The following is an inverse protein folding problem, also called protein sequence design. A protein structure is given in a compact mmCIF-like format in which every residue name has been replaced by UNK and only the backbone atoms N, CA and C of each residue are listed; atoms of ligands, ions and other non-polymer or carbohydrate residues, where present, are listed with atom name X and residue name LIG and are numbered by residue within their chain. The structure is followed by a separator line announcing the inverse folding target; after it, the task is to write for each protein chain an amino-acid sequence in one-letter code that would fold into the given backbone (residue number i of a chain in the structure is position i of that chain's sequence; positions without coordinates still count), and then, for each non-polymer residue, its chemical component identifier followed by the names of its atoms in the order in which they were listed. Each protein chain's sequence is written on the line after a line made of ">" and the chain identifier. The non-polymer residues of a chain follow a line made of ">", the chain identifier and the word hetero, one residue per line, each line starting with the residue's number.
data_IF_233520687287
#
_entry.id   IF_233520687287
#
_cell.length_a   1.000
_cell.length_b   1.000
_cell.length_c   1.000
_cell.angle_alpha   90.00
_cell.angle_beta   90.00
_cell.angle_gamma   90.00
#
_symmetry.space_group_name_H-M   'P 1'
#
loop_
_entity.id
_entity.type
_entity.pdbx_description
1 polymer ?
#
# COMPACT_ATOMS: atom_id res chain seq x y z
N UNK A 1 -30.71 -71.43 16.39
CA UNK A 1 -31.94 -72.10 15.75
C UNK A 1 -31.72 -71.84 14.47
N UNK A 2 -31.68 -72.64 13.17
CA UNK A 2 -31.70 -72.87 11.87
C UNK A 2 -32.47 -71.53 11.16
N UNK A 3 -31.41 -70.97 9.96
CA UNK A 3 -31.70 -71.41 8.51
C UNK A 3 -30.98 -70.18 7.89
N UNK A 4 -30.16 -70.43 6.51
CA UNK A 4 -31.14 -71.44 6.10
C UNK A 4 -29.56 -71.20 4.59
N UNK A 5 -29.69 -72.50 3.62
CA UNK A 5 -27.88 -72.45 2.92
C UNK A 5 -28.31 -72.19 1.65
N UNK A 6 -27.03 -71.94 1.20
CA UNK A 6 -26.12 -72.43 -0.03
C UNK A 6 -26.87 -71.00 -1.20
N UNK A 7 -25.83 -70.64 -1.63
CA UNK A 7 -25.38 -70.27 -3.36
C UNK A 7 -23.74 -70.72 -3.81
N UNK A 8 -23.71 -71.42 -5.16
CA UNK A 8 -22.75 -71.81 -5.29
C UNK A 8 -21.49 -71.27 -5.97
N UNK A 9 -20.31 -71.67 -6.28
CA UNK A 9 -18.85 -71.15 -6.43
C UNK A 9 -18.80 -70.84 -8.35
N UNK A 10 -18.34 -69.64 -8.48
CA UNK A 10 -17.97 -69.98 -10.16
C UNK A 10 -16.28 -69.31 -9.49
N UNK A 11 -15.82 -70.25 -10.09
CA UNK A 11 -13.63 -70.26 -10.54
C UNK A 11 -13.94 -69.87 -11.35
N UNK A 12 -13.39 -68.42 -12.32
CA UNK A 12 -12.19 -68.28 -12.95
C UNK A 12 -11.08 -67.33 -12.45
N UNK A 13 -10.03 -67.97 -13.00
CA UNK A 13 -8.53 -68.23 -13.41
C UNK A 13 -7.81 -66.65 -13.08
N UNK A 14 -6.88 -67.00 -12.50
CA UNK A 14 -5.83 -65.87 -12.66
C UNK A 14 -5.62 -64.93 -14.23
N UNK A 15 -5.23 -64.07 -14.17
CA UNK A 15 -4.21 -63.09 -14.68
C UNK A 15 -3.66 -61.73 -13.92
N UNK A 16 -2.08 -62.09 -13.86
CA UNK A 16 -1.55 -61.10 -13.30
C UNK A 16 -0.99 -60.05 -14.24
N UNK A 17 -1.35 -58.43 -13.32
CA UNK A 17 -0.64 -57.47 -13.97
C UNK A 17 0.47 -56.56 -12.66
N UNK A 18 1.29 -57.25 -13.07
CA UNK A 18 1.89 -55.69 -12.10
C UNK A 18 2.12 -54.65 -12.90
N UNK A 19 1.47 -53.87 -11.80
CA UNK A 19 1.29 -52.47 -12.17
C UNK A 19 2.74 -51.86 -11.95
N UNK A 20 3.46 -51.60 -12.69
CA UNK A 20 5.08 -50.71 -12.45
C UNK A 20 4.69 -49.49 -12.43
N UNK A 21 4.78 -48.90 -11.31
CA UNK A 21 4.61 -46.81 -10.72
C UNK A 21 5.58 -46.54 -11.95
N UNK A 22 5.39 -46.07 -12.84
CA UNK A 22 5.67 -44.88 -13.94
C UNK A 22 5.07 -43.70 -13.37
N UNK A 23 6.00 -42.90 -12.77
CA UNK A 23 6.03 -42.00 -12.22
C UNK A 23 6.77 -41.24 -13.38
N UNK A 24 5.38 -40.32 -14.79
CA UNK A 24 5.82 -39.50 -15.06
C UNK A 24 6.43 -37.91 -14.70
N UNK A 25 7.66 -38.30 -14.17
CA UNK A 25 7.95 -36.55 -13.81
C UNK A 25 8.32 -36.06 -15.22
N UNK A 26 7.51 -35.58 -15.93
CA UNK A 26 7.57 -34.20 -16.63
C UNK A 26 8.33 -33.25 -16.38
N UNK A 27 9.82 -33.02 -16.80
CA UNK A 27 10.98 -32.16 -16.59
C UNK A 27 10.14 -30.96 -17.79
N UNK A 28 9.73 -30.41 -17.39
CA UNK A 28 9.34 -29.27 -17.97
C UNK A 28 10.01 -28.00 -17.68
N UNK A 29 11.42 -27.91 -18.27
CA UNK A 29 12.23 -26.91 -18.89
C UNK A 29 10.85 -25.87 -19.60
N UNK A 30 10.05 -24.90 -18.58
CA UNK A 30 9.70 -23.86 -19.14
C UNK A 30 10.51 -22.62 -18.20
N UNK A 31 11.04 -22.15 -19.46
CA UNK A 31 11.39 -20.79 -19.31
C UNK A 31 10.28 -19.78 -19.19
N UNK A 32 9.93 -19.39 -18.15
CA UNK A 32 9.27 -18.08 -18.12
C UNK A 32 9.57 -17.28 -17.02
N UNK A 33 10.58 -16.61 -16.64
CA UNK A 33 10.73 -15.38 -16.04
C UNK A 33 9.16 -14.79 -15.21
N UNK A 34 8.91 -15.35 -13.63
CA UNK A 34 7.41 -14.58 -13.36
C UNK A 34 8.47 -14.31 -12.05
N UNK A 35 8.80 -13.47 -11.89
CA UNK A 35 9.94 -12.69 -10.76
C UNK A 35 8.99 -11.71 -10.91
N UNK A 36 8.38 -10.98 -9.93
CA UNK A 36 7.94 -9.81 -9.48
C UNK A 36 6.26 -9.39 -9.45
N UNK A 37 5.61 -9.80 -10.50
CA UNK A 37 4.00 -9.39 -9.72
C UNK A 37 3.57 -8.90 -8.48
N UNK A 38 4.78 -9.73 -7.20
CA UNK A 38 3.99 -10.07 -6.65
C UNK A 38 4.92 -9.43 -5.38
N UNK A 39 5.96 -8.39 -5.89
CA UNK A 39 6.73 -7.73 -4.81
C UNK A 39 6.33 -6.26 -5.32
N UNK A 40 6.39 -5.27 -4.13
CA UNK A 40 6.25 -3.87 -3.85
C UNK A 40 7.53 -3.18 -4.80
N UNK A 41 6.62 -2.19 -5.96
CA UNK A 41 7.96 -1.63 -6.55
C UNK A 41 6.98 -0.29 -6.59
N UNK A 42 8.25 0.71 -6.90
CA UNK A 42 7.84 2.16 -7.62
C UNK A 42 6.99 2.31 -9.04
N UNK A 43 5.91 2.63 -8.90
CA UNK A 43 5.19 2.98 -10.56
C UNK A 43 6.01 3.67 -11.50
N UNK A 44 6.41 3.38 -12.32
CA UNK A 44 7.21 4.12 -13.38
C UNK A 44 5.89 4.97 -14.17
N UNK A 45 6.51 6.03 -14.19
CA UNK A 45 6.10 7.60 -14.35
C UNK A 45 4.76 7.94 -13.59
N UNK A 46 4.82 7.49 -12.26
CA UNK A 46 3.30 8.07 -11.56
C UNK A 46 4.10 8.62 -10.05
N UNK A 47 4.09 10.01 -10.56
CA UNK A 47 4.49 11.18 -9.57
C UNK A 47 3.52 12.00 -8.99
N UNK A 48 4.11 13.14 -8.42
CA UNK A 48 3.13 14.12 -8.40
C UNK A 48 1.32 14.24 -8.46
N UNK A 49 1.13 14.06 -9.89
CA UNK A 49 0.20 14.46 -10.28
C UNK A 49 -0.99 13.31 -9.57
N UNK A 50 -0.05 11.66 -10.22
CA UNK A 50 -1.03 10.56 -9.71
C UNK A 50 -1.46 10.51 -8.32
N UNK A 51 -0.41 11.14 -7.49
CA UNK A 51 -0.75 11.28 -5.67
C UNK A 51 -1.69 12.01 -5.68
N UNK A 52 -1.67 13.67 -5.84
CA UNK A 52 -2.74 14.39 -5.99
C UNK A 52 -4.00 13.87 -6.45
N UNK A 53 -4.12 13.72 -7.44
CA UNK A 53 -5.58 12.72 -7.89
C UNK A 53 -6.18 12.19 -7.45
N UNK A 54 -5.32 10.77 -6.90
CA UNK A 54 -5.80 9.77 -6.41
C UNK A 54 -6.44 10.27 -4.78
N UNK A 55 -5.40 11.26 -4.08
CA UNK A 55 -5.57 11.77 -2.62
C UNK A 55 -7.21 12.73 -2.61
N UNK A 56 -6.78 13.80 -4.03
CA UNK A 56 -7.87 14.28 -4.21
C UNK A 56 -7.70 15.98 -3.79
N UNK A 57 -6.21 16.21 -3.58
CA UNK A 57 -6.08 17.23 -3.06
C UNK A 57 -5.52 18.06 -3.77
N UNK A 58 -5.63 19.48 -4.21
CA UNK A 58 -5.05 20.17 -5.12
C UNK A 58 -3.62 20.68 -4.22
N UNK A 59 -2.66 20.36 -4.91
CA UNK A 59 -1.29 21.30 -5.09
C UNK A 59 -1.37 22.96 -5.36
N UNK A 60 -1.20 23.22 -4.35
CA UNK A 60 -1.32 24.99 -4.38
C UNK A 60 -0.32 25.46 -5.93
N UNK A 61 -1.04 26.58 -6.51
CA UNK A 61 0.05 26.75 -7.20
C UNK A 61 0.92 27.88 -6.93
N UNK A 62 1.51 28.28 -5.93
CA UNK A 62 2.33 28.92 -5.46
C UNK A 62 3.25 27.42 -4.38
N UNK A 63 3.03 26.16 -4.53
CA UNK A 63 3.65 25.36 -3.96
C UNK A 63 4.98 25.51 -4.77
N UNK A 64 6.89 24.90 -4.30
CA UNK A 64 7.57 24.63 -5.01
C UNK A 64 8.14 23.17 -4.37
N UNK A 65 9.04 22.67 -5.13
CA UNK A 65 9.43 21.41 -4.79
C UNK A 65 8.48 20.25 -4.46
N UNK A 66 7.64 20.21 -5.67
CA UNK A 66 6.39 19.53 -5.56
C UNK A 66 7.10 18.39 -6.20
N UNK A 67 6.92 16.68 -5.45
CA UNK A 67 7.43 16.01 -5.56
C UNK A 67 6.55 14.83 -5.04
N UNK A 68 6.42 13.42 -5.82
CA UNK A 68 5.71 12.08 -5.58
C UNK A 68 5.61 11.01 -6.13
N UNK A 69 5.17 10.06 -5.36
CA UNK A 69 5.96 8.83 -5.96
C UNK A 69 4.26 7.70 -6.00
N UNK A 70 4.46 6.62 -6.59
CA UNK A 70 3.15 5.61 -6.28
C UNK A 70 4.37 4.37 -5.94
N UNK A 71 3.87 3.53 -5.09
CA UNK A 71 4.19 2.61 -4.63
C UNK A 71 2.91 1.20 -4.64
N UNK A 72 3.33 0.69 -5.62
CA UNK A 72 2.23 -0.23 -6.08
C UNK A 72 2.82 -1.81 -5.20
N UNK A 73 2.05 -1.95 -4.54
CA UNK A 73 1.65 -3.07 -3.72
C UNK A 73 0.83 -4.19 -4.06
N UNK A 74 1.19 -5.06 -3.53
CA UNK A 74 -0.03 -6.60 -3.78
C UNK A 74 -1.24 -6.28 -2.84
N UNK A 75 -0.91 -5.50 -1.63
CA UNK A 75 -2.37 -5.21 -0.99
C UNK A 75 -3.21 -4.15 -1.17
N UNK A 76 -1.99 -3.29 -1.40
CA UNK A 76 -2.63 -1.55 -1.28
C UNK A 76 -1.66 -0.97 -1.53
N UNK A 77 -1.15 -0.11 -2.94
CA UNK A 77 -0.63 0.80 -3.27
C UNK A 77 -0.71 2.24 -2.18
N UNK A 78 0.52 2.50 -2.21
CA UNK A 78 0.92 3.59 -0.86
C UNK A 78 1.15 4.76 -1.91
N UNK A 79 0.21 6.12 -2.12
CA UNK A 79 0.74 7.15 -2.68
C UNK A 79 1.73 8.01 -1.46
N UNK A 80 2.59 9.08 -2.48
CA UNK A 80 3.17 9.48 -1.44
C UNK A 80 3.08 10.98 -2.16
N UNK A 81 2.82 12.37 -1.53
CA UNK A 81 2.44 13.61 -2.09
C UNK A 81 3.60 14.32 -1.16
N UNK A 82 4.62 15.48 -1.73
CA UNK A 82 5.45 16.24 -0.90
C UNK A 82 5.03 17.27 -1.63
N UNK A 83 5.35 18.98 -1.15
CA UNK A 83 5.94 19.95 -1.64
C UNK A 83 6.19 20.79 -0.54
N UNK A 84 6.60 21.86 -1.10
CA UNK A 84 7.18 23.47 -0.19
C UNK A 84 5.52 24.44 -0.28
N UNK A 85 5.36 25.05 0.93
CA UNK A 85 4.68 26.54 0.79
C UNK A 85 4.38 27.15 1.82
N UNK A 86 4.00 28.30 1.98
CA UNK A 86 3.68 28.98 3.64
C UNK A 86 2.87 28.16 4.22
N UNK A 87 3.40 28.44 5.44
CA UNK A 87 2.64 27.62 6.77
C UNK A 87 1.14 27.86 6.76
N UNK A 88 0.27 29.29 6.32
CA UNK A 88 -1.21 29.52 6.04
C UNK A 88 -1.35 28.69 5.46
N UNK A 89 -1.28 28.06 4.18
CA UNK A 89 -1.83 27.46 3.04
C UNK A 89 -1.52 25.77 3.84
N UNK A 90 -0.14 25.84 4.28
CA UNK A 90 -0.28 24.55 4.73
C UNK A 90 -0.91 23.91 5.56
N UNK A 91 -1.25 24.53 6.54
CA UNK A 91 -2.35 24.48 7.68
C UNK A 91 -3.63 24.27 6.85
N UNK A 92 -4.01 25.20 5.93
CA UNK A 92 -5.17 25.13 5.01
C UNK A 92 -5.65 24.10 4.34
N UNK A 93 -4.50 23.35 4.04
CA UNK A 93 -4.60 22.22 3.01
C UNK A 93 -4.89 20.91 3.77
N UNK A 94 -4.03 20.99 5.39
CA UNK A 94 -4.62 20.20 6.31
C UNK A 94 -6.10 20.33 6.95
N UNK A 95 -6.41 21.55 6.74
CA UNK A 95 -7.95 22.03 7.75
C UNK A 95 -8.66 21.09 6.18
N UNK A 96 -8.66 21.04 5.36
CA UNK A 96 -9.52 20.63 3.83
C UNK A 96 -9.42 19.48 3.75
N UNK A 97 -8.60 18.37 4.23
CA UNK A 97 -8.66 16.81 4.86
C UNK A 97 -9.93 16.72 5.49
N UNK A 98 -10.32 17.74 6.24
CA UNK A 98 -11.36 17.37 7.79
C UNK A 98 -10.99 16.23 8.86
N UNK A 99 -9.67 16.19 9.04
CA UNK A 99 -9.20 15.48 10.31
C UNK A 99 -9.65 15.69 11.51
N UNK A 100 -9.97 14.20 12.17
CA UNK A 100 -10.89 14.38 13.15
C UNK A 100 -10.53 14.90 14.62
N UNK A 101 -8.95 14.68 14.29
CA UNK A 101 -8.14 15.30 15.60
C UNK A 101 -7.33 16.56 14.83
N UNK A 102 -7.00 17.85 15.43
CA UNK A 102 -6.18 18.41 14.68
C UNK A 102 -4.69 18.54 14.64
N UNK A 103 -3.70 18.84 13.59
CA UNK A 103 -2.74 18.71 13.71
C UNK A 103 -2.22 19.02 15.30
N UNK A 104 -0.90 17.96 15.50
CA UNK A 104 -0.16 18.18 17.01
C UNK A 104 1.06 17.44 16.62
N UNK A 105 1.78 17.93 17.74
CA UNK A 105 3.18 17.71 17.44
C UNK A 105 3.07 15.89 17.79
N UNK A 106 4.29 15.37 17.12
CA UNK A 106 4.39 13.82 17.57
C UNK A 106 5.38 13.55 18.53
N UNK A 107 4.48 12.97 20.01
CA UNK A 107 5.75 12.31 20.73
C UNK A 107 6.68 11.51 20.29
N UNK A 108 7.64 11.55 19.89
CA UNK A 108 8.77 10.56 19.54
C UNK A 108 8.36 9.73 19.79
N UNK A 109 8.01 8.32 19.48
CA UNK A 109 8.20 6.55 19.19
C UNK A 109 7.78 6.54 18.08
N UNK A 110 8.13 6.03 17.50
CA UNK A 110 7.26 5.15 16.00
C UNK A 110 8.23 3.83 15.79
N UNK A 111 7.87 2.85 15.08
CA UNK A 111 8.67 1.89 14.45
C UNK A 111 9.62 2.55 13.19
N UNK A 112 11.10 1.80 13.23
CA UNK A 112 11.83 3.05 12.61
C UNK A 112 11.68 2.82 11.19
N UNK A 113 11.96 3.89 10.17
CA UNK A 113 11.73 4.48 8.77
C UNK A 113 11.74 3.60 7.84
N UNK A 114 10.32 3.61 7.27
CA UNK A 114 9.71 3.03 6.15
C UNK A 114 10.74 3.51 5.21
N UNK A 115 11.28 3.36 4.12
CA UNK A 115 12.16 4.54 3.68
C UNK A 115 11.20 5.12 2.38
N UNK A 116 10.12 5.53 2.42
CA UNK A 116 9.25 6.11 1.66
C UNK A 116 9.34 7.56 1.01
N UNK A 117 9.33 8.56 1.34
CA UNK A 117 10.04 10.02 1.79
C UNK A 117 11.23 9.71 1.28
N UNK A 118 12.36 9.17 1.88
CA UNK A 118 13.55 8.39 1.18
C UNK A 118 13.61 7.84 -0.12
N UNK A 119 12.44 7.83 -1.13
CA UNK A 119 12.80 7.76 -2.40
C UNK A 119 12.17 8.79 -3.21
N UNK A 120 11.73 9.61 -2.87
CA UNK A 120 11.71 11.08 -3.16
C UNK A 120 12.90 11.86 -2.91
N UNK A 121 14.06 11.72 -2.02
CA UNK A 121 15.23 11.99 -1.41
C UNK A 121 14.58 13.28 -0.34
N UNK A 122 14.06 12.91 0.47
CA UNK A 122 13.60 13.80 1.52
C UNK A 122 13.68 12.61 3.04
N UNK A 123 14.22 13.68 3.55
CA UNK A 123 13.69 13.04 4.87
C UNK A 123 12.14 12.44 5.47
N UNK A 124 12.22 11.72 5.96
CA UNK A 124 11.59 11.00 6.78
C UNK A 124 10.62 12.06 7.60
N UNK A 125 9.14 12.06 7.34
CA UNK A 125 8.99 13.27 8.31
C UNK A 125 8.86 12.84 9.69
N UNK A 126 9.19 11.50 10.09
CA UNK A 126 8.42 10.74 11.49
C UNK A 126 9.54 11.62 11.95
N UNK A 127 11.27 11.40 11.23
CA UNK A 127 12.77 11.96 11.85
C UNK A 127 12.66 13.39 12.23
N UNK A 128 11.69 14.21 11.70
CA UNK A 128 11.76 15.54 12.24
C UNK A 128 11.63 15.98 13.32
N UNK A 129 12.42 16.98 14.10
CA UNK A 129 11.85 17.64 15.20
C UNK A 129 10.52 18.68 14.74
N UNK A 130 9.42 18.57 15.87
CA UNK A 130 9.02 19.52 15.55
C UNK A 130 7.90 19.45 14.50
N UNK A 131 7.85 18.62 14.02
CA UNK A 131 6.94 17.77 12.55
C UNK A 131 4.95 17.71 13.62
N UNK A 132 4.28 18.80 12.79
CA UNK A 132 3.11 18.37 13.18
C UNK A 132 2.44 16.72 12.70
N UNK A 133 1.25 16.69 12.91
CA UNK A 133 0.62 16.09 11.89
C UNK A 133 -0.53 15.42 12.77
N UNK A 134 -0.95 15.24 11.53
CA UNK A 134 -2.78 14.22 11.91
C UNK A 134 -3.34 13.01 11.02
N UNK A 135 -4.00 12.44 11.10
CA UNK A 135 -4.63 11.38 10.18
C UNK A 135 -5.81 11.69 9.96
N UNK A 136 -6.20 11.36 9.21
CA UNK A 136 -7.53 11.54 8.30
C UNK A 136 -7.86 10.16 7.71
N UNK A 137 -9.63 10.00 8.34
CA UNK A 137 -10.18 8.68 7.49
C UNK A 137 -11.81 9.68 6.84
N UNK A 138 -11.18 9.61 5.27
CA UNK A 138 -12.42 10.57 4.55
C UNK A 138 -13.56 9.59 4.88
N UNK A 139 -13.69 8.41 4.76
CA UNK A 139 -15.21 7.98 5.35
C UNK A 139 -15.76 8.05 6.53
N UNK A 140 -15.03 8.10 7.44
CA UNK A 140 -15.54 8.32 8.76
C UNK A 140 -15.83 9.66 9.35
N UNK A 141 -15.68 10.88 7.93
CA UNK A 141 -15.96 12.08 8.53
C UNK A 141 -16.85 12.47 7.11
N UNK A 142 -17.32 11.97 7.02
CA UNK A 142 -18.51 11.81 5.60
C UNK A 142 -17.76 12.89 4.50
N UNK A 143 -16.55 12.69 3.97
CA UNK A 143 -15.94 13.67 3.33
C UNK A 143 -16.24 13.28 1.92
N UNK A 144 -16.91 12.81 0.66
CA UNK A 144 -17.61 12.40 -0.11
C UNK A 144 -16.64 12.67 -1.48
N UNK A 145 -15.75 13.68 -1.41
CA UNK A 145 -14.50 14.01 -2.38
C UNK A 145 -13.97 12.79 -2.58
N UNK A 146 -13.39 11.90 -1.22
CA UNK A 146 -12.32 11.10 -1.08
C UNK A 146 -12.73 9.78 -0.21
N UNK A 147 -14.18 9.08 -0.96
CA UNK A 147 -14.99 8.28 -0.82
C UNK A 147 -14.18 6.89 -1.17
N UNK A 148 -13.23 7.28 -1.78
CA UNK A 148 -12.65 6.34 -2.26
C UNK A 148 -11.11 5.87 -1.23
N UNK A 149 -10.69 6.73 -0.95
CA UNK A 149 -9.28 6.63 0.06
C UNK A 149 -9.63 6.50 1.26
N UNK A 150 -8.71 5.24 1.96
CA UNK A 150 -8.80 4.94 3.09
C UNK A 150 -8.58 5.68 4.26
N UNK A 151 -7.52 6.02 3.99
CA UNK A 151 -6.12 6.87 4.76
C UNK A 151 -5.78 7.93 4.33
N UNK A 152 -5.54 9.06 5.00
CA UNK A 152 -4.45 9.66 4.21
C UNK A 152 -3.41 10.10 6.07
N UNK A 153 -2.45 10.27 5.93
CA UNK A 153 -1.78 10.97 6.62
C UNK A 153 -0.76 12.07 6.04
N UNK A 154 -1.49 13.30 7.28
CA UNK A 154 -0.51 14.53 6.63
C UNK A 154 0.13 15.14 7.50
N UNK A 155 1.87 15.37 6.70
CA UNK A 155 2.61 15.98 8.47
C UNK A 155 2.98 17.00 7.61
N UNK A 156 3.20 18.23 8.86
CA UNK A 156 3.59 19.44 8.34
C UNK A 156 4.73 19.88 9.19
N UNK A 157 5.95 20.38 8.47
CA UNK A 157 7.13 20.42 9.24
C UNK A 157 7.71 21.91 8.53
N UNK A 158 7.24 23.42 9.46
CA UNK A 158 8.43 24.33 9.59
C UNK A 158 9.79 24.23 9.20
N UNK A 159 9.94 25.13 8.09
CA UNK A 159 11.44 24.80 7.53
C UNK A 159 11.97 26.19 8.00
N UNK A 160 12.86 26.32 7.12
CA UNK A 160 14.59 27.83 7.79
C UNK A 160 12.78 28.87 7.03
N UNK A 161 12.83 29.93 7.50
CA UNK A 161 12.45 31.47 6.51
C UNK A 161 10.98 31.67 6.14
N UNK A 162 10.24 31.18 6.77
CA UNK A 162 8.52 31.11 7.02
C UNK A 162 7.95 30.22 6.13
N UNK A 163 9.31 29.14 5.44
CA UNK A 163 8.24 27.98 4.62
C UNK A 163 7.94 26.52 5.40
N UNK A 164 7.19 25.76 4.70
CA UNK A 164 6.53 24.89 5.68
C UNK A 164 6.59 23.84 4.17
N UNK A 165 7.08 22.73 4.77
CA UNK A 165 6.85 21.15 3.67
C UNK A 165 5.98 20.83 4.53
N UNK A 166 4.79 20.29 3.33
CA UNK A 166 3.60 19.35 3.25
C UNK A 166 4.27 17.88 3.27
N UNK A 167 3.67 16.78 3.95
CA UNK A 167 4.41 15.37 3.24
C UNK A 167 2.94 15.11 3.87
N UNK A 168 2.37 13.72 2.64
CA UNK A 168 1.40 13.35 2.64
C UNK A 168 1.32 11.82 2.05
N UNK A 169 0.99 10.79 3.02
CA UNK A 169 1.04 9.57 2.27
C UNK A 169 -0.22 9.12 2.84
N UNK A 170 -1.02 8.20 1.34
CA UNK A 170 -2.38 7.99 1.48
C UNK A 170 -2.46 6.57 0.53
N UNK A 171 -2.84 5.88 1.19
CA UNK A 171 -3.83 4.30 0.74
C UNK A 171 -5.23 4.19 1.16
#
# INVERSE_FOLDING_TARGET
>A
MNNGSALRPRLLAALGAALLLTSCSSAGEDDHRTTDERASHWGKDMGAPEASAFMKVAVPESATEVKGAVQINPQEDIYLLSFVTDERTAVRVAEDLRPEKPLRTRNQDLPGPTELFGHLGLAEPQSEKGVRWAGVCPPCVGDSRRSEVQWIEIHVLELDRGTTRVYMQAF
#
